data_IF_650184639637
#
_entry.id   IF_650184639637
#
_cell.length_a   1.000
_cell.length_b   1.000
_cell.length_c   1.000
_cell.angle_alpha   90.00
_cell.angle_beta   90.00
_cell.angle_gamma   90.00
#
_symmetry.space_group_name_H-M   'P 1'
#
loop_
_entity.id
_entity.type
_entity.pdbx_description
1 polymer ?
#
# COMPACT_ATOMS: atom_id res chain seq x y z
N UNK A 1 4.76 -12.82 -7.02
CA UNK A 1 3.45 -12.44 -6.71
C UNK A 1 3.87 -10.41 -6.61
N UNK A 2 2.73 -9.78 -5.92
CA UNK A 2 2.73 -8.24 -5.72
C UNK A 2 3.67 -7.70 -4.69
N UNK A 3 3.65 -6.55 -4.60
CA UNK A 3 4.31 -6.16 -3.70
C UNK A 3 3.65 -4.60 -3.21
N UNK A 4 2.89 -4.50 -1.76
CA UNK A 4 2.72 -3.62 -1.33
C UNK A 4 3.47 -2.41 -0.44
N UNK A 5 3.39 -0.98 -1.28
CA UNK A 5 4.22 -0.38 -0.50
C UNK A 5 3.27 0.94 0.23
N UNK A 6 3.86 0.64 1.62
CA UNK A 6 2.95 1.56 2.48
C UNK A 6 3.95 2.92 2.86
N UNK A 7 3.25 3.95 2.60
CA UNK A 7 4.38 5.01 2.56
C UNK A 7 3.91 6.06 3.65
N UNK A 8 4.72 6.54 4.77
CA UNK A 8 4.83 6.73 5.64
C UNK A 8 3.57 6.28 6.85
N UNK A 9 2.78 5.24 7.24
CA UNK A 9 1.87 5.02 7.93
C UNK A 9 1.99 6.02 9.38
N UNK A 10 1.00 6.33 9.61
CA UNK A 10 0.54 6.78 10.99
C UNK A 10 0.07 5.89 11.91
N UNK A 11 -0.73 4.93 11.85
CA UNK A 11 -1.60 3.89 12.56
C UNK A 11 -0.82 2.49 12.65
N UNK A 12 -0.24 2.04 13.77
CA UNK A 12 0.55 0.88 13.70
C UNK A 12 -0.83 -0.29 13.06
N UNK A 13 -1.77 -0.11 14.05
CA UNK A 13 -2.99 -1.08 13.25
C UNK A 13 -3.36 -1.14 11.66
N UNK A 14 -3.00 -0.21 11.26
CA UNK A 14 -3.21 -0.39 9.76
C UNK A 14 -2.42 -1.33 9.20
N UNK A 15 -0.92 -1.23 9.81
CA UNK A 15 0.20 -1.61 8.85
C UNK A 15 -0.16 -3.48 9.72
N UNK A 16 -0.44 -3.30 11.04
CA UNK A 16 -0.73 -5.02 11.18
C UNK A 16 -2.10 -5.75 9.63
N UNK A 17 -2.79 -4.68 9.81
CA UNK A 17 -3.83 -5.29 9.06
C UNK A 17 -3.76 -5.51 7.58
N UNK A 18 -3.04 -4.66 7.31
CA UNK A 18 -2.35 -4.94 5.55
C UNK A 18 -1.04 -5.91 5.65
N UNK A 19 -0.12 -6.09 6.70
CA UNK A 19 0.33 -7.48 6.87
C UNK A 19 -0.10 -8.59 7.09
N UNK A 20 -0.48 -8.64 7.44
CA UNK A 20 -1.83 -10.03 7.26
C UNK A 20 -2.60 -10.16 5.80
N UNK A 21 -2.93 -9.29 5.74
CA UNK A 21 -3.49 -9.20 3.89
C UNK A 21 -2.58 -9.68 2.82
N UNK A 22 -1.24 -9.29 3.19
CA UNK A 22 0.06 -9.29 2.47
C UNK A 22 0.20 -10.90 2.66
N UNK A 23 0.44 -11.27 4.04
CA UNK A 23 0.70 -12.86 4.44
C UNK A 23 -0.66 -13.75 3.62
N UNK A 24 -1.56 -13.50 3.56
CA UNK A 24 -3.05 -14.27 2.89
C UNK A 24 -2.42 -13.90 1.37
N UNK A 25 -2.00 -12.72 0.34
CA UNK A 25 -1.91 -13.20 -0.69
C UNK A 25 -0.48 -13.19 -1.31
N UNK A 26 0.51 -13.64 -0.49
CA UNK A 26 2.21 -14.22 -0.90
C UNK A 26 2.93 -12.65 -1.21
N UNK A 27 1.93 -11.28 -0.73
CA UNK A 27 2.87 -10.27 -0.83
C UNK A 27 4.08 -10.04 -0.49
N UNK A 28 5.07 -9.20 -0.70
CA UNK A 28 5.45 -8.67 0.10
C UNK A 28 5.27 -7.16 0.30
N UNK A 29 5.66 -6.67 1.81
CA UNK A 29 5.09 -5.62 2.34
C UNK A 29 6.69 -4.48 2.56
N UNK A 30 5.87 -3.15 1.93
CA UNK A 30 7.39 -2.37 1.73
C UNK A 30 7.00 -0.93 2.87
N UNK A 31 7.44 -0.61 3.88
CA UNK A 31 7.19 0.04 5.02
C UNK A 31 8.28 1.45 4.98
N UNK A 32 7.43 2.14 4.01
CA UNK A 32 8.97 3.11 3.86
C UNK A 32 8.05 4.76 5.27
N UNK A 33 9.16 4.91 5.89
CA UNK A 33 9.51 5.28 6.98
C UNK A 33 9.56 7.25 6.26
N UNK A 34 9.11 8.39 7.22
CA UNK A 34 8.84 8.33 8.63
C UNK A 34 7.69 7.73 9.07
N UNK A 35 7.53 7.23 10.00
CA UNK A 35 6.00 6.57 10.78
C UNK A 35 5.53 7.91 11.73
N UNK A 36 4.27 7.63 11.89
CA UNK A 36 3.31 8.05 12.67
C UNK A 36 3.39 7.81 14.26
N UNK A 37 4.36 6.53 14.61
CA UNK A 37 5.11 5.40 15.66
C UNK A 37 6.39 5.37 15.63
N UNK A 38 6.77 5.41 16.84
CA UNK A 38 7.99 5.11 17.00
C UNK A 38 8.84 4.26 16.37
N UNK A 39 8.35 2.40 16.33
CA UNK A 39 9.18 1.66 15.52
C UNK A 39 7.56 0.35 14.88
N UNK A 40 8.07 -0.68 14.42
CA UNK A 40 7.09 -1.56 14.14
C UNK A 40 7.80 -2.43 15.35
N UNK A 41 6.72 -2.82 16.54
CA UNK A 41 6.40 -3.21 17.47
C UNK A 41 5.85 -4.25 17.57
N UNK A 42 7.05 -5.80 17.17
CA UNK A 42 6.69 -7.26 16.92
C UNK A 42 5.72 -7.62 17.81
N UNK A 43 5.96 -7.89 19.32
CA UNK A 43 5.10 -8.01 20.56
C UNK A 43 3.66 -7.80 20.47
N UNK A 44 3.58 -6.29 19.97
CA UNK A 44 2.20 -5.53 20.33
C UNK A 44 1.51 -6.28 19.00
N UNK A 45 1.76 -6.24 17.86
CA UNK A 45 1.53 -6.97 16.91
C UNK A 45 0.87 -8.36 17.18
N UNK A 46 1.75 -9.33 17.73
CA UNK A 46 2.04 -10.69 18.34
C UNK A 46 0.55 -10.97 19.43
N UNK A 47 0.18 -9.59 20.36
CA UNK A 47 -0.73 -9.80 21.45
C UNK A 47 -1.91 -9.11 20.23
N UNK A 48 -1.99 -8.16 19.31
CA UNK A 48 -3.21 -8.30 18.83
C UNK A 48 -4.10 -9.51 17.89
N UNK A 49 -2.97 -10.54 18.53
CA UNK A 49 -3.73 -12.16 17.57
C UNK A 49 -3.20 -11.99 16.11
N UNK A 50 -2.22 -11.40 16.18
CA UNK A 50 -1.59 -11.47 14.72
C UNK A 50 -0.24 -12.14 14.60
N UNK A 51 -0.65 -13.65 15.15
CA UNK A 51 0.66 -14.34 15.06
C UNK A 51 1.36 -14.95 13.47
N UNK A 52 0.65 -14.48 12.47
CA UNK A 52 1.15 -14.71 10.98
C UNK A 52 2.36 -13.88 11.09
N UNK A 53 2.91 -13.04 11.72
CA UNK A 53 4.07 -11.85 11.86
C UNK A 53 5.08 -12.31 11.19
N UNK A 54 5.38 -13.73 11.92
CA UNK A 54 6.33 -14.52 11.43
C UNK A 54 6.65 -14.91 10.29
N UNK A 55 5.40 -14.97 9.67
CA UNK A 55 5.01 -15.48 8.13
C UNK A 55 5.29 -13.96 7.04
N UNK A 56 5.30 -13.17 7.28
CA UNK A 56 5.47 -11.32 6.85
C UNK A 56 7.24 -11.03 6.23
N UNK A 57 7.03 -10.88 4.58
CA UNK A 57 8.10 -10.78 4.60
C UNK A 57 8.04 -8.66 3.99
N UNK A 58 8.36 -8.48 5.08
CA UNK A 58 8.32 -7.37 5.38
C UNK A 58 9.80 -6.48 5.07
N UNK A 59 9.80 -4.98 4.64
CA UNK A 59 11.20 -4.85 4.85
C UNK A 59 11.09 -3.12 5.09
N UNK A 60 11.89 -2.33 5.57
CA UNK A 60 11.57 -1.02 6.13
C UNK A 60 12.78 0.15 5.30
N UNK A 61 12.23 1.42 4.88
CA UNK A 61 13.11 1.93 4.34
C UNK A 61 13.35 3.03 4.75
N UNK A 62 14.05 4.13 5.22
CA UNK A 62 14.28 5.03 5.96
C UNK A 62 13.66 6.33 5.15
N UNK A 63 13.44 6.42 3.47
CA UNK A 63 12.75 7.16 2.98
C UNK A 63 12.40 6.72 1.39
N UNK A 64 11.43 7.55 0.96
CA UNK A 64 11.04 7.13 -0.66
C UNK A 64 11.83 6.87 -1.55
N UNK A 65 13.32 7.79 -1.02
CA UNK A 65 14.34 7.72 -2.44
C UNK A 65 15.05 6.52 -2.13
N UNK A 66 15.26 5.82 -1.08
CA UNK A 66 15.60 4.72 -0.25
C UNK A 66 15.11 3.51 -1.11
N UNK A 67 13.87 3.52 -0.86
CA UNK A 67 13.03 2.13 -1.44
C UNK A 67 12.79 2.38 -2.67
N UNK A 68 13.36 3.55 -3.84
CA UNK A 68 13.50 3.81 -5.17
C UNK A 68 14.93 3.43 -5.56
N UNK A 69 16.09 3.58 -4.66
CA UNK A 69 17.23 3.08 -4.77
C UNK A 69 17.09 1.45 -5.14
N UNK A 70 16.76 0.70 -4.60
CA UNK A 70 16.21 -0.34 -4.64
C UNK A 70 15.24 -1.30 -5.37
N UNK A 71 14.08 -0.06 -5.80
CA UNK A 71 13.25 -0.68 -6.35
C UNK A 71 12.76 0.52 -7.45
N UNK A 72 14.05 1.15 -8.52
CA UNK A 72 13.68 2.25 -9.41
C UNK A 72 12.05 2.56 -10.45
N UNK A 73 11.40 3.46 -9.57
CA UNK A 73 10.03 3.77 -10.69
C UNK A 73 9.80 3.14 -12.16
N UNK A 74 9.14 3.02 -12.35
CA UNK A 74 8.33 1.78 -13.51
C UNK A 74 7.07 2.35 -14.03
N UNK A 75 6.86 1.97 -15.12
CA UNK A 75 5.81 1.73 -15.37
C UNK A 75 4.69 0.90 -14.93
N UNK A 76 5.34 -0.23 -13.87
CA UNK A 76 4.83 -1.09 -13.19
C UNK A 76 4.71 -0.75 -12.05
N UNK A 77 4.63 0.27 -11.50
CA UNK A 77 4.92 1.59 -10.33
C UNK A 77 3.43 1.52 -10.04
N UNK A 78 2.41 1.40 -8.80
CA UNK A 78 0.71 2.31 -9.72
C UNK A 78 0.51 3.28 -8.05
N UNK A 79 0.04 4.38 -8.45
CA UNK A 79 -0.64 5.10 -7.28
C UNK A 79 -2.24 5.37 -6.84
N UNK A 80 -1.97 4.96 -5.62
CA UNK A 80 -3.56 5.14 -5.41
C UNK A 80 -4.05 6.17 -4.82
N UNK A 81 -5.08 6.55 -5.08
CA UNK A 81 -5.11 8.13 -4.75
C UNK A 81 -6.74 8.05 -5.11
N UNK A 82 -7.48 8.87 -4.35
CA UNK A 82 -8.77 9.27 -4.30
C UNK A 82 -8.99 10.37 -5.51
N UNK A 83 -7.61 11.10 -6.32
CA UNK A 83 -8.02 12.22 -7.05
C UNK A 83 -7.44 11.29 -8.46
N UNK A 84 -7.77 10.73 -8.42
CA UNK A 84 -6.87 10.24 -10.06
C UNK A 84 -8.47 9.69 -10.50
N UNK A 85 -8.16 10.27 -11.78
CA UNK A 85 -9.54 10.14 -12.75
C UNK A 85 -9.96 8.86 -13.37
N UNK A 86 -8.95 7.79 -13.72
CA UNK A 86 -8.92 6.41 -13.76
C UNK A 86 -9.63 5.28 -12.36
N UNK A 87 -9.94 4.57 -12.51
CA UNK A 87 -10.80 3.73 -10.99
C UNK A 87 -9.65 2.63 -11.56
N UNK A 88 -9.11 2.33 -10.29
CA UNK A 88 -7.94 0.46 -10.30
C UNK A 88 -8.70 -0.58 -11.35
N UNK A 89 -9.84 -0.51 -11.73
CA UNK A 89 -10.43 -1.71 -12.84
C UNK A 89 -9.79 -1.23 -13.77
N UNK A 90 -9.58 -0.53 -14.06
CA UNK A 90 -8.90 0.44 -15.63
C UNK A 90 -7.49 0.04 -15.98
N UNK A 91 -6.97 -0.55 -14.69
CA UNK A 91 -5.10 -0.90 -15.12
C UNK A 91 -5.30 -2.78 -15.40
N UNK A 92 -4.25 -2.62 -16.22
CA UNK A 92 -4.05 -4.12 -16.52
C UNK A 92 -2.63 -4.58 -15.39
N UNK A 93 -3.02 -5.46 -14.60
CA UNK A 93 -2.19 -5.45 -13.12
C UNK A 93 -1.56 -6.85 -13.56
N UNK A 94 -0.20 -6.83 -13.38
CA UNK A 94 0.73 -8.24 -13.18
C UNK A 94 1.32 -8.66 -12.16
N UNK A 95 1.67 -9.91 -11.60
CA UNK A 95 2.22 -9.99 -10.82
C UNK A 95 4.08 -9.54 -10.44
N UNK A 96 4.21 -8.91 -10.00
CA UNK A 96 5.56 -8.20 -9.69
C UNK A 96 4.94 -6.85 -9.77
N UNK A 97 4.10 -5.95 -9.44
CA UNK A 97 3.52 -4.68 -10.03
C UNK A 97 3.71 -4.36 -8.40
N UNK A 98 3.65 -2.96 -8.25
CA UNK A 98 3.96 -2.47 -6.94
C UNK A 98 2.99 -1.62 -6.64
N UNK A 99 2.13 -2.28 -5.62
CA UNK A 99 1.01 -0.94 -5.35
C UNK A 99 0.87 0.04 -4.27
N UNK A 100 0.81 1.35 -4.06
CA UNK A 100 1.18 2.31 -3.29
C UNK A 100 0.00 2.83 -2.56
N UNK A 101 0.34 2.72 -1.26
CA UNK A 101 -1.26 3.72 -0.43
C UNK A 101 -0.19 4.40 0.58
N UNK A 102 -1.08 5.66 0.67
CA UNK A 102 -0.72 6.74 1.35
C UNK A 102 -1.00 6.76 2.92
N UNK A 103 -0.54 7.91 3.48
CA UNK A 103 -1.09 8.11 4.76
C UNK A 103 -2.47 8.09 4.62
N UNK A 104 -3.32 7.74 6.60
CA UNK A 104 -3.89 7.66 6.88
C UNK A 104 -4.84 8.92 6.55
N UNK A 105 -4.14 9.98 7.15
CA UNK A 105 -4.74 11.32 7.18
C UNK A 105 -5.12 12.09 6.01
N UNK A 106 -3.86 12.03 4.81
CA UNK A 106 -3.61 12.70 3.83
C UNK A 106 -3.26 11.80 2.63
N UNK A 107 -3.45 10.85 2.34
CA UNK A 107 -2.95 10.11 1.38
C UNK A 107 -1.90 9.83 0.84
N UNK A 108 -1.58 9.80 -0.50
CA UNK A 108 -0.08 10.06 -1.15
C UNK A 108 -0.07 11.39 -1.53
N UNK A 109 1.34 11.78 -1.19
CA UNK A 109 1.82 13.41 -1.21
C UNK A 109 1.55 13.72 -2.81
N UNK A 110 0.83 15.26 -3.06
CA UNK A 110 0.34 15.28 -4.15
C UNK A 110 1.60 15.57 -4.98
N UNK A 111 3.28 16.18 -4.33
CA UNK A 111 4.49 16.19 -4.95
C UNK A 111 4.87 15.03 -6.01
N UNK A 112 4.28 14.03 -5.41
CA UNK A 112 4.46 12.49 -6.32
C UNK A 112 3.44 12.15 -7.57
N UNK A 113 2.32 12.37 -6.77
CA UNK A 113 0.99 11.83 -7.49
C UNK A 113 0.92 13.07 -8.90
N UNK A 114 1.14 14.07 -9.01
CA UNK A 114 1.00 14.86 -9.73
C UNK A 114 1.92 15.00 -10.83
N UNK A 115 2.85 14.41 -10.63
CA UNK A 115 4.07 13.93 -11.76
C UNK A 115 4.03 12.61 -12.33
N UNK A 116 3.41 11.79 -11.86
CA UNK A 116 2.70 10.77 -12.62
C UNK A 116 1.76 10.00 -12.36
N UNK A 117 0.72 10.67 -13.05
CA UNK A 117 -1.02 10.85 -13.43
C UNK A 117 -1.53 9.55 -14.28
N UNK A 118 -0.62 9.22 -15.05
CA UNK A 118 -0.53 7.84 -15.59
C UNK A 118 -0.78 6.55 -14.69
N UNK A 119 0.60 6.57 -13.52
CA UNK A 119 0.22 6.14 -12.57
C UNK A 119 -0.91 5.78 -11.56
N UNK A 120 -1.93 6.53 -11.55
CA UNK A 120 -2.43 6.84 -10.46
C UNK A 120 -3.82 6.57 -10.68
N UNK A 121 -4.67 5.75 -9.76
CA UNK A 121 -5.73 4.76 -9.70
C UNK A 121 -6.35 4.87 -8.64
N UNK A 122 -8.06 5.41 -8.63
CA UNK A 122 -8.83 5.93 -7.55
C UNK A 122 -9.72 4.00 -7.55
N UNK A 123 -10.38 4.18 -5.82
CA UNK A 123 -11.67 3.30 -5.70
C UNK A 123 -12.43 4.26 -5.78
N UNK A 124 -14.02 3.98 -6.87
CA UNK A 124 -14.66 5.06 -6.67
C UNK A 124 -15.34 5.04 -5.26
N UNK A 125 -16.09 6.18 -5.00
CA UNK A 125 -17.21 6.21 -4.03
C UNK A 125 -18.19 6.92 -4.14
N UNK A 126 -18.94 7.39 -3.26
CA UNK A 126 -20.21 7.87 -3.17
C UNK A 126 -19.64 9.43 -3.64
N UNK A 127 -20.46 10.48 -4.02
CA UNK A 127 -19.99 11.91 -3.76
C UNK A 127 -20.65 12.32 -2.34
N UNK A 128 -19.47 13.08 -1.62
CA UNK A 128 -19.09 13.62 -0.56
C UNK A 128 -18.09 12.81 0.31
N UNK A 129 -18.23 11.88 -0.06
CA UNK A 129 -17.37 10.78 0.71
C UNK A 129 -16.06 10.78 0.76
N UNK A 130 -15.48 10.85 2.02
CA UNK A 130 -13.83 11.24 2.31
C UNK A 130 -12.52 10.59 1.69
N UNK A 131 -12.91 9.42 1.88
CA UNK A 131 -11.81 8.21 2.35
C UNK A 131 -12.51 7.14 2.72
N UNK A 132 -11.80 6.03 2.38
CA UNK A 132 -11.53 4.58 3.01
C UNK A 132 -10.80 4.49 3.75
N UNK A 133 -10.75 3.12 4.77
CA UNK A 133 -9.88 2.83 5.32
C UNK A 133 -8.59 2.12 4.75
N UNK A 134 -7.56 2.46 4.58
CA UNK A 134 -6.04 2.32 4.11
C UNK A 134 -6.03 0.67 3.78
N UNK A 135 -5.98 -0.06 4.77
CA UNK A 135 -6.10 -1.59 5.08
C UNK A 135 -7.06 -1.65 4.13
N UNK A 136 -8.30 -1.49 3.77
CA UNK A 136 -9.56 -1.71 3.62
C UNK A 136 -9.09 -1.23 1.74
N UNK A 137 -8.45 -0.55 1.55
CA UNK A 137 -8.32 0.33 0.30
C UNK A 137 -6.95 -0.87 -0.21
N UNK A 138 -5.96 -1.08 0.22
CA UNK A 138 -5.13 -2.20 0.08
C UNK A 138 -5.79 -3.69 -0.27
N UNK A 139 -6.97 -3.96 0.10
CA UNK A 139 -7.66 -5.36 0.06
C UNK A 139 -8.33 -5.64 -1.16
N UNK A 140 -8.81 -4.07 -1.24
CA UNK A 140 -9.63 -3.97 -2.69
C UNK A 140 -8.86 -4.29 -3.47
N UNK A 141 -7.59 -3.86 -3.92
CA UNK A 141 -6.82 -3.51 -5.23
C UNK A 141 -6.24 -4.55 -5.39
N UNK A 142 -5.15 -4.94 -4.13
CA UNK A 142 -5.06 -6.39 -4.29
C UNK A 142 -5.55 -7.57 -5.04
N UNK A 143 -7.20 -7.85 -3.76
CA UNK A 143 -7.86 -9.01 -5.02
C UNK A 143 -8.06 -8.63 -6.46
N UNK A 144 -8.30 -7.48 -6.77
CA UNK A 144 -8.05 -7.07 -7.89
C UNK A 144 -7.15 -7.30 -8.80
N UNK A 145 -5.79 -7.03 -8.11
CA UNK A 145 -4.65 -7.86 -9.12
C UNK A 145 -4.99 -9.24 -8.84
N UNK A 146 -5.32 -10.00 -8.04
CA UNK A 146 -5.39 -11.47 -7.88
C UNK A 146 -6.34 -11.88 -8.71
N UNK A 147 -7.51 -11.27 -9.02
CA UNK A 147 -8.64 -11.20 -10.09
C UNK A 147 -8.17 -11.60 -11.21
N UNK A 148 -7.69 -10.59 -11.72
CA UNK A 148 -6.87 -10.30 -13.12
C UNK A 148 -5.86 -11.76 -13.47
N UNK A 149 -5.58 -12.25 -12.22
CA UNK A 149 -4.21 -12.75 -12.70
C UNK A 149 -4.65 -14.92 -12.08
N UNK A 150 -5.57 -14.56 -12.07
CA UNK A 150 -6.07 -16.28 -11.62
C UNK A 150 -6.24 -17.67 -12.73
#
# INVERSE_FOLDING_TARGET
MFHIVLLEPRMPGNVGTIGRLAVATGCTLHLIKPYGFKAIDEEKVKRAGMDYWADLNYIEYENIDAFWQAHPFSNRHFLTTKKAVKHYTEFALKPGDYLYFGREDVGLPESLTSKKPDACMSIPMVDGARSINVANAASVVVYEAWRQNM
#
